data_IF_103540490435
#
_entry.id   IF_103540490435
#
_cell.length_a   1.000
_cell.length_b   1.000
_cell.length_c   1.000
_cell.angle_alpha   90.00
_cell.angle_beta   90.00
_cell.angle_gamma   90.00
#
_symmetry.space_group_name_H-M   'P 1'
#
loop_
_entity.id
_entity.type
_entity.pdbx_description
1 polymer ?
#
# COMPACT_ATOMS: atom_id res chain seq x y z
N UNK A 1 -52.46 -21.90 -58.57
CA UNK A 1 -51.07 -21.50 -59.65
C UNK A 1 -50.82 -19.89 -59.62
N UNK A 2 -51.78 -18.82 -59.72
CA UNK A 2 -51.48 -17.44 -59.82
C UNK A 2 -51.64 -16.79 -58.91
N UNK A 3 -51.95 -17.53 -58.03
CA UNK A 3 -51.99 -16.87 -56.46
C UNK A 3 -51.04 -17.04 -56.18
N UNK A 4 -50.46 -18.49 -56.14
CA UNK A 4 -48.96 -18.83 -55.35
C UNK A 4 -48.04 -17.87 -55.67
N UNK A 5 -48.31 -17.85 -56.83
CA UNK A 5 -46.90 -17.31 -57.59
C UNK A 5 -46.76 -15.57 -56.91
N UNK A 6 -48.01 -14.84 -56.56
CA UNK A 6 -48.44 -13.59 -56.27
C UNK A 6 -48.11 -13.60 -54.71
N UNK A 7 -48.11 -14.54 -53.69
CA UNK A 7 -47.44 -15.31 -52.71
C UNK A 7 -46.07 -14.93 -52.50
N UNK A 8 -45.64 -15.72 -53.10
CA UNK A 8 -43.80 -15.50 -53.46
C UNK A 8 -43.59 -14.68 -53.98
N UNK A 9 -44.18 -14.17 -54.52
CA UNK A 9 -43.27 -12.71 -54.96
C UNK A 9 -43.57 -11.73 -53.67
N UNK A 10 -44.77 -11.62 -52.63
CA UNK A 10 -44.71 -10.94 -51.73
C UNK A 10 -43.82 -11.12 -50.51
N UNK A 11 -43.55 -12.65 -50.31
CA UNK A 11 -42.52 -12.90 -49.32
C UNK A 11 -41.13 -12.63 -49.83
N UNK A 12 -40.97 -12.70 -51.27
CA UNK A 12 -39.53 -12.22 -51.69
C UNK A 12 -39.08 -10.53 -51.68
N UNK A 13 -40.01 -10.21 -51.64
CA UNK A 13 -40.12 -8.76 -51.35
C UNK A 13 -39.92 -8.26 -49.45
N UNK A 14 -40.89 -8.81 -48.99
CA UNK A 14 -40.58 -8.74 -47.25
C UNK A 14 -38.72 -9.37 -47.22
N UNK A 15 -38.45 -10.01 -47.99
CA UNK A 15 -37.36 -10.44 -47.39
C UNK A 15 -35.70 -9.97 -47.85
N UNK A 16 -36.77 -9.26 -49.12
CA UNK A 16 -35.48 -8.33 -49.71
C UNK A 16 -35.77 -6.80 -48.54
N UNK A 17 -37.01 -6.83 -48.60
CA UNK A 17 -36.96 -5.07 -47.29
C UNK A 17 -36.29 -5.71 -45.89
N UNK A 18 -36.37 -7.21 -45.47
CA UNK A 18 -35.90 -7.34 -43.96
C UNK A 18 -34.19 -7.02 -44.39
N UNK A 19 -33.41 -7.84 -45.40
CA UNK A 19 -32.62 -7.66 -45.28
C UNK A 19 -31.86 -6.62 -45.73
N UNK A 20 -32.07 -5.63 -46.60
CA UNK A 20 -31.75 -4.12 -46.43
C UNK A 20 -31.82 -3.58 -45.34
N UNK A 21 -32.50 -4.16 -44.44
CA UNK A 21 -32.84 -3.17 -42.77
C UNK A 21 -31.45 -3.40 -42.09
N UNK A 22 -31.43 -4.93 -42.22
CA UNK A 22 -30.39 -5.83 -41.50
C UNK A 22 -28.61 -5.37 -41.88
N UNK A 23 -28.53 -5.35 -43.22
CA UNK A 23 -27.59 -4.73 -44.00
C UNK A 23 -27.20 -3.11 -43.80
N UNK A 24 -28.60 -2.25 -43.38
CA UNK A 24 -28.25 -1.05 -43.15
C UNK A 24 -27.74 -0.76 -41.48
N UNK A 25 -28.24 -1.67 -40.66
CA UNK A 25 -28.00 -1.75 -39.28
C UNK A 25 -26.25 -2.36 -39.02
N UNK A 26 -26.25 -3.02 -40.03
CA UNK A 26 -24.91 -3.95 -39.63
C UNK A 26 -23.46 -2.44 -40.14
N UNK A 27 -23.78 -2.22 -41.41
CA UNK A 27 -22.82 -0.52 -41.73
C UNK A 27 -22.70 0.35 -40.81
N UNK A 28 -24.06 0.84 -40.04
CA UNK A 28 -23.60 1.61 -39.07
C UNK A 28 -23.08 1.35 -37.56
N UNK A 29 -22.93 -0.37 -37.83
CA UNK A 29 -22.10 -0.92 -36.47
C UNK A 29 -20.86 -1.20 -36.52
N UNK A 30 -20.35 -1.41 -38.04
CA UNK A 30 -18.89 -0.99 -38.91
C UNK A 30 -18.56 0.35 -38.57
N UNK A 31 -19.18 1.52 -39.27
CA UNK A 31 -19.28 2.36 -38.88
C UNK A 31 -18.35 3.03 -37.62
N UNK A 32 -19.60 2.65 -36.47
CA UNK A 32 -18.98 2.83 -35.09
C UNK A 32 -17.93 1.97 -34.82
N UNK A 33 -17.67 0.71 -35.02
CA UNK A 33 -16.45 0.20 -34.76
C UNK A 33 -15.41 1.17 -34.90
N UNK A 34 -15.11 1.61 -36.65
CA UNK A 34 -14.01 2.11 -37.21
C UNK A 34 -13.80 3.11 -36.17
N UNK A 35 -14.76 3.81 -35.89
CA UNK A 35 -14.77 5.04 -35.31
C UNK A 35 -14.16 5.14 -33.67
N UNK A 36 -14.73 3.97 -33.18
CA UNK A 36 -14.22 3.42 -31.76
C UNK A 36 -12.90 3.12 -32.15
N UNK A 37 -12.36 2.06 -32.99
CA UNK A 37 -10.84 1.92 -33.04
C UNK A 37 -10.30 2.59 -33.47
N UNK A 38 -10.33 3.82 -34.07
CA UNK A 38 -9.34 5.24 -34.62
C UNK A 38 -9.20 5.76 -33.46
N UNK A 39 -9.97 5.92 -32.00
CA UNK A 39 -9.74 6.67 -30.81
C UNK A 39 -8.71 5.65 -29.94
N UNK A 40 -9.10 4.42 -30.07
CA UNK A 40 -8.44 3.75 -28.96
C UNK A 40 -6.58 4.26 -30.18
N UNK A 41 -6.69 3.74 -31.04
CA UNK A 41 -5.29 3.57 -31.70
C UNK A 41 -4.18 4.83 -31.84
N UNK A 42 -5.43 5.81 -31.53
CA UNK A 42 -4.78 7.56 -31.15
C UNK A 42 -4.19 7.52 -29.67
N UNK A 43 -5.09 6.98 -28.94
CA UNK A 43 -4.58 7.04 -27.47
C UNK A 43 -3.21 6.15 -26.91
N UNK A 44 -3.57 5.55 -27.98
CA UNK A 44 -2.60 3.77 -27.53
C UNK A 44 -1.25 4.56 -28.43
N UNK A 45 -1.00 5.37 -29.42
CA UNK A 45 -0.52 6.22 -29.81
C UNK A 45 0.22 7.26 -29.09
N UNK A 46 -0.44 8.04 -28.43
CA UNK A 46 -0.34 9.27 -27.27
C UNK A 46 0.94 8.32 -25.89
N UNK A 47 0.18 6.89 -25.78
CA UNK A 47 0.59 6.80 -24.42
C UNK A 47 1.85 6.08 -24.68
N UNK A 48 2.20 5.90 -25.86
CA UNK A 48 3.22 5.16 -26.63
C UNK A 48 4.57 6.31 -26.56
N UNK A 49 3.73 7.33 -27.27
CA UNK A 49 4.78 8.42 -27.08
C UNK A 49 5.30 9.13 -26.17
N UNK A 50 4.20 9.57 -24.83
CA UNK A 50 4.65 9.83 -23.21
C UNK A 50 5.28 8.86 -22.81
N UNK A 51 5.51 7.21 -23.38
CA UNK A 51 6.57 6.79 -22.70
C UNK A 51 7.92 6.45 -23.31
N UNK A 52 7.94 6.44 -24.54
CA UNK A 52 9.44 7.11 -25.12
C UNK A 52 9.69 8.16 -24.91
N UNK A 53 9.09 9.55 -24.50
CA UNK A 53 10.07 10.57 -23.82
C UNK A 53 10.12 10.40 -22.46
N UNK A 54 9.37 9.90 -21.09
CA UNK A 54 9.70 9.34 -20.04
C UNK A 54 11.24 8.70 -20.56
N UNK A 55 11.11 7.54 -21.56
CA UNK A 55 12.93 6.99 -21.42
C UNK A 55 13.59 7.53 -21.72
N UNK A 56 13.42 8.80 -22.32
CA UNK A 56 14.78 9.74 -23.17
C UNK A 56 14.89 10.71 -21.73
N UNK A 57 14.05 11.39 -21.22
CA UNK A 57 14.25 11.84 -19.68
C UNK A 57 15.08 11.36 -18.81
N UNK A 58 15.20 9.90 -18.39
CA UNK A 58 15.20 8.53 -17.54
C UNK A 58 16.66 8.59 -17.63
N UNK A 59 16.73 8.35 -19.35
CA UNK A 59 18.32 8.66 -19.86
C UNK A 59 19.19 9.27 -19.63
N UNK A 60 18.61 10.65 -20.24
CA UNK A 60 19.45 11.60 -19.94
C UNK A 60 20.07 11.81 -18.40
N UNK A 61 18.63 11.31 -17.62
CA UNK A 61 18.91 11.71 -16.14
C UNK A 61 20.01 10.68 -15.66
N UNK A 62 20.06 9.21 -15.89
CA UNK A 62 20.52 8.42 -16.06
C UNK A 62 22.61 9.06 -16.30
N UNK A 63 22.74 9.30 -17.30
CA UNK A 63 24.04 10.14 -17.63
C UNK A 63 24.17 11.22 -16.83
N UNK A 64 23.66 12.36 -16.15
CA UNK A 64 23.85 12.73 -15.42
C UNK A 64 23.96 11.92 -14.13
N UNK A 65 23.65 10.92 -13.74
CA UNK A 65 24.09 9.90 -12.68
C UNK A 65 23.14 10.16 -11.29
N UNK A 66 21.91 10.06 -12.27
CA UNK A 66 20.93 9.75 -11.15
C UNK A 66 19.64 9.02 -11.62
N UNK A 67 19.20 8.20 -10.69
CA UNK A 67 18.62 7.01 -11.10
C UNK A 67 16.93 7.32 -10.69
N UNK A 68 16.03 6.95 -11.33
CA UNK A 68 14.44 7.02 -11.03
C UNK A 68 14.18 5.76 -10.14
N UNK A 69 13.61 5.89 -8.96
CA UNK A 69 13.31 5.44 -7.98
C UNK A 69 11.60 4.80 -8.24
N UNK A 70 11.31 3.53 -7.24
CA UNK A 70 10.33 3.37 -7.63
C UNK A 70 8.68 4.29 -7.16
N UNK A 71 9.05 4.96 -6.39
CA UNK A 71 8.22 6.34 -5.82
C UNK A 71 8.28 7.34 -7.03
N UNK A 72 8.85 7.47 -7.99
CA UNK A 72 8.99 7.78 -9.42
C UNK A 72 9.79 9.60 -9.25
N UNK A 73 10.50 9.21 -8.06
CA UNK A 73 11.33 10.46 -7.79
C UNK A 73 13.01 10.36 -8.34
N UNK A 74 13.54 11.16 -8.64
CA UNK A 74 14.79 10.93 -9.12
C UNK A 74 16.15 11.04 -8.48
N UNK A 75 17.10 10.30 -7.53
CA UNK A 75 18.10 10.34 -7.10
C UNK A 75 19.42 10.47 -7.59
N UNK A 76 20.35 10.92 -7.22
CA UNK A 76 21.83 10.57 -7.38
C UNK A 76 22.19 9.17 -7.14
N UNK A 77 22.87 8.43 -8.19
CA UNK A 77 23.20 7.20 -8.39
C UNK A 77 23.62 6.48 -7.06
N UNK A 78 23.14 5.24 -6.24
CA UNK A 78 23.82 4.82 -5.08
C UNK A 78 23.12 5.54 -3.92
N UNK A 79 22.52 6.48 -3.99
CA UNK A 79 21.86 7.86 -2.82
C UNK A 79 20.53 7.03 -2.30
N UNK A 80 19.72 5.92 -3.01
CA UNK A 80 18.65 6.16 -2.47
C UNK A 80 18.29 5.60 -0.95
N UNK A 81 17.80 5.57 -0.49
CA UNK A 81 17.35 5.55 1.23
C UNK A 81 16.30 4.13 0.85
N UNK A 82 16.63 3.49 1.71
CA UNK A 82 16.06 1.90 1.46
C UNK A 82 14.87 1.47 1.38
N UNK A 83 14.22 2.71 2.14
CA UNK A 83 12.82 2.83 2.36
C UNK A 83 12.69 3.98 2.78
N UNK A 84 11.57 4.50 2.07
CA UNK A 84 11.45 6.04 1.42
C UNK A 84 9.66 6.03 2.06
N UNK A 85 9.19 6.66 2.89
CA UNK A 85 7.78 6.95 3.23
C UNK A 85 7.42 8.94 3.04
N UNK A 86 6.51 8.99 2.27
CA UNK A 86 6.59 9.87 2.58
C UNK A 86 5.47 10.32 3.48
N UNK A 87 5.33 11.96 4.15
CA UNK A 87 5.21 12.75 4.85
C UNK A 87 3.41 12.72 5.47
N UNK A 88 2.24 12.53 4.50
CA UNK A 88 1.46 12.15 3.85
C UNK A 88 0.93 11.03 4.20
N UNK A 89 2.02 10.12 3.86
CA UNK A 89 1.82 8.74 4.13
C UNK A 89 2.31 8.36 5.80
N UNK A 90 3.12 8.54 6.03
CA UNK A 90 3.67 8.46 7.05
C UNK A 90 2.68 8.44 8.44
N UNK A 91 1.66 9.66 8.02
CA UNK A 91 0.30 10.19 8.86
C UNK A 91 -0.44 8.61 9.25
N UNK A 92 -0.84 8.17 7.96
CA UNK A 92 -1.61 6.56 8.27
C UNK A 92 -0.54 5.53 9.68
N UNK A 93 -0.96 5.08 10.71
CA UNK A 93 -0.52 4.66 11.32
C UNK A 93 0.04 3.47 11.35
N UNK A 94 -0.83 2.45 9.87
CA UNK A 94 -0.75 1.37 9.46
C UNK A 94 -0.05 1.06 8.82
N UNK A 95 0.00 2.32 7.66
CA UNK A 95 1.29 2.21 6.46
C UNK A 95 2.74 2.21 7.41
N UNK A 96 2.88 3.53 8.04
CA UNK A 96 3.89 3.68 8.94
C UNK A 96 4.39 2.48 9.68
N UNK A 97 4.01 1.64 9.72
CA UNK A 97 4.66 0.06 10.69
C UNK A 97 4.79 -1.03 10.05
N UNK A 98 3.89 -0.90 9.03
CA UNK A 98 4.31 -2.18 7.95
C UNK A 98 5.76 -1.37 6.94
N UNK A 99 5.55 -0.41 7.06
CA UNK A 99 7.40 0.19 5.82
C UNK A 99 8.08 0.14 6.91
N UNK A 100 7.75 0.32 8.59
CA UNK A 100 9.11 0.32 9.43
C UNK A 100 9.25 -1.43 9.70
N UNK A 101 8.10 -2.07 9.75
CA UNK A 101 8.58 -3.69 9.57
C UNK A 101 9.54 -4.47 8.45
N UNK A 102 8.74 -3.34 7.36
CA UNK A 102 9.49 -3.90 5.91
C UNK A 102 11.37 -3.62 5.98
N UNK A 103 11.65 -2.05 6.54
CA UNK A 103 12.43 -1.97 6.65
C UNK A 103 13.24 -2.34 7.69
N UNK A 104 12.76 -2.84 8.59
CA UNK A 104 13.46 -3.79 9.75
C UNK A 104 14.21 -5.00 9.35
N UNK A 105 13.05 -5.58 8.73
CA UNK A 105 13.25 -6.53 7.89
C UNK A 105 14.26 -7.35 6.43
N UNK A 106 15.21 -5.73 6.14
CA UNK A 106 15.91 -5.57 5.28
C UNK A 106 17.53 -4.85 6.15
N UNK A 107 17.16 -4.90 7.47
CA UNK A 107 17.90 -4.24 7.89
C UNK A 107 18.25 -2.88 7.88
N UNK A 108 17.47 -1.70 7.16
CA UNK A 108 17.29 -0.47 6.80
C UNK A 108 16.50 0.22 7.58
N UNK A 109 16.75 1.51 7.71
CA UNK A 109 16.09 2.46 8.77
C UNK A 109 14.81 3.51 7.65
N UNK A 110 13.53 3.31 7.69
CA UNK A 110 13.09 3.96 7.05
C UNK A 110 12.70 5.57 7.58
N UNK A 111 13.17 5.92 6.05
CA UNK A 111 13.23 7.66 5.85
C UNK A 111 12.27 8.13 5.71
N UNK A 112 11.31 9.33 6.29
CA UNK A 112 10.39 9.85 6.24
C UNK A 112 10.74 11.34 4.97
N UNK A 113 10.72 11.18 4.04
CA UNK A 113 10.69 12.49 2.64
C UNK A 113 9.67 13.38 2.71
N UNK A 114 9.89 14.31 2.56
CA UNK A 114 8.44 15.43 2.49
C UNK A 114 8.82 16.47 1.48
N UNK A 115 8.12 16.26 -0.07
CA UNK A 115 8.95 16.70 -1.37
C UNK A 115 8.91 18.47 -0.90
N UNK A 116 8.26 19.08 -0.24
CA UNK A 116 7.99 20.47 -0.32
C UNK A 116 9.14 20.71 0.66
N UNK A 117 9.48 20.36 1.46
CA UNK A 117 10.62 20.98 1.91
C UNK A 117 12.48 19.97 1.52
N UNK A 118 13.00 21.18 0.65
CA UNK A 118 14.64 20.81 0.58
C UNK A 118 15.28 20.34 2.03
N UNK A 119 15.76 18.59 1.79
CA UNK A 119 16.92 18.59 3.27
C UNK A 119 16.67 19.85 4.56
N UNK A 120 16.49 19.45 5.11
CA UNK A 120 16.26 20.23 6.60
C UNK A 120 17.63 20.12 7.09
N UNK A 121 18.73 20.74 6.79
CA UNK A 121 19.77 21.30 6.50
C UNK A 121 20.29 21.30 8.09
N UNK A 122 19.83 21.83 9.15
CA UNK A 122 19.31 22.19 10.32
C UNK A 122 19.44 21.20 11.18
N UNK A 123 19.79 19.45 10.62
CA UNK A 123 19.66 18.27 10.94
C UNK A 123 21.28 18.67 12.07
N UNK A 124 22.28 19.53 12.12
CA UNK A 124 23.62 19.37 12.32
C UNK A 124 23.12 20.65 13.84
N UNK A 125 22.98 19.82 14.79
CA UNK A 125 22.61 20.51 15.77
C UNK A 125 21.68 19.78 16.39
N UNK A 126 21.62 18.35 16.88
CA UNK A 126 21.36 17.23 18.01
C UNK A 126 22.49 17.64 19.35
N UNK A 127 22.70 18.36 20.18
CA UNK A 127 23.26 18.20 21.39
C UNK A 127 23.29 16.86 21.61
N UNK A 128 24.05 16.44 22.09
CA UNK A 128 24.47 14.75 22.94
C UNK A 128 23.03 14.73 23.60
N UNK A 129 22.18 13.84 22.95
CA UNK A 129 20.94 13.20 23.84
C UNK A 129 21.61 11.98 24.66
N UNK A 130 21.74 12.88 26.13
CA UNK A 130 21.89 11.77 27.23
C UNK A 130 21.52 10.27 26.78
N UNK A 131 21.94 9.17 26.07
CA UNK A 131 21.52 8.09 26.11
C UNK A 131 20.51 7.88 27.88
N UNK A 132 19.77 7.96 27.78
CA UNK A 132 19.25 7.31 29.26
C UNK A 132 18.99 5.93 29.13
N UNK A 133 20.32 5.13 29.86
CA UNK A 133 20.21 3.72 29.87
C UNK A 133 19.03 3.20 30.16
N UNK A 134 17.94 3.26 29.32
CA UNK A 134 16.89 1.85 29.89
C UNK A 134 17.62 0.69 30.78
N UNK A 135 17.80 0.38 31.36
CA UNK A 135 17.89 -0.47 32.23
C UNK A 135 16.63 -0.97 32.26
N UNK A 136 16.43 -1.88 31.51
CA UNK A 136 15.08 -3.15 31.65
C UNK A 136 15.47 -3.62 33.26
N UNK A 137 15.27 -3.49 34.32
CA UNK A 137 15.14 -3.83 35.75
C UNK A 137 14.17 -5.25 35.32
N UNK A 138 15.04 -6.17 35.01
CA UNK A 138 14.32 -7.80 34.44
C UNK A 138 14.39 -7.81 36.13
N UNK A 139 12.76 -7.59 36.82
CA UNK A 139 12.14 -7.99 38.04
C UNK A 139 12.30 -9.58 38.20
N UNK A 140 13.72 -10.01 38.05
CA UNK A 140 13.46 -11.67 38.14
C UNK A 140 14.23 -11.85 39.83
N UNK A 141 13.42 -11.82 40.96
CA UNK A 141 14.08 -12.27 41.82
C UNK A 141 14.68 -11.21 42.97
N UNK A 142 13.64 -10.18 43.71
CA UNK A 142 13.70 -9.88 44.80
C UNK A 142 11.82 -10.42 45.56
N UNK A 143 12.29 -11.28 46.17
CA UNK A 143 11.46 -12.01 47.13
C UNK A 143 11.42 -10.75 48.23
N UNK A 144 10.32 -10.31 48.49
CA UNK A 144 9.64 -9.02 49.20
C UNK A 144 9.95 -10.14 50.84
N UNK A 145 10.91 -9.92 51.82
CA UNK A 145 10.92 -10.95 53.06
C UNK A 145 9.95 -10.62 54.20
N UNK A 146 9.22 -9.76 53.50
CA UNK A 146 7.96 -8.85 54.70
C UNK A 146 6.36 -9.50 54.51
N UNK A 147 5.99 -10.26 53.62
CA UNK A 147 4.76 -11.14 53.43
C UNK A 147 4.66 -11.93 53.93
N UNK A 148 5.64 -12.92 53.84
CA UNK A 148 6.18 -14.81 54.65
C UNK A 148 6.24 -14.58 56.29
N UNK A 149 6.49 -13.41 57.04
CA UNK A 149 6.64 -13.37 57.98
C UNK A 149 5.01 -13.35 58.50
N UNK A 150 4.19 -11.93 57.61
CA UNK A 150 2.50 -12.03 58.15
C UNK A 150 1.83 -12.95 58.37
N UNK A 151 2.20 -13.75 57.20
CA UNK A 151 1.52 -15.26 56.94
C UNK A 151 1.19 -16.22 57.88
N UNK A 152 3.17 -16.43 58.50
CA UNK A 152 3.37 -17.24 59.48
C UNK A 152 2.91 -16.74 60.65
N UNK A 153 3.02 -15.29 60.77
CA UNK A 153 2.61 -14.53 62.07
C UNK A 153 0.82 -15.16 62.07
N UNK A 154 0.03 -14.48 61.29
CA UNK A 154 -1.35 -15.00 61.42
C UNK A 154 -1.57 -16.99 61.03
N UNK A 155 -0.46 -16.97 60.30
CA UNK A 155 -1.03 -19.30 60.96
C UNK A 155 -0.39 -19.62 62.08
N UNK A 156 -0.21 -18.81 63.13
CA UNK A 156 0.95 -19.21 64.14
C UNK A 156 -0.29 -18.45 65.21
N UNK A 157 -0.78 -17.44 64.71
CA UNK A 157 -2.54 -17.40 66.07
C UNK A 157 -3.31 -17.83 65.73
N UNK A 158 -3.70 -17.89 64.36
CA UNK A 158 -4.83 -18.93 64.15
C UNK A 158 -4.96 -20.78 64.76
N UNK A 159 -3.84 -21.00 64.74
CA UNK A 159 -3.65 -22.07 65.51
C UNK A 159 -3.32 -22.12 66.85
N UNK A 160 -3.18 -21.37 67.90
CA UNK A 160 -3.63 -20.77 69.17
C UNK A 160 -4.76 -20.19 68.98
N UNK A 161 -5.92 -20.15 68.45
CA UNK A 161 -7.23 -19.58 68.54
C UNK A 161 -8.23 -20.90 68.67
N UNK A 162 -7.18 -21.79 67.49
CA UNK A 162 -7.94 -23.33 67.31
C UNK A 162 -8.05 -24.34 69.18
N UNK A 163 -6.90 -23.95 69.71
CA UNK A 163 -6.99 -24.62 70.96
C UNK A 163 -8.15 -24.15 71.96
N UNK A 164 -8.95 -25.77 72.20
CA UNK A 164 -9.89 -25.36 73.17
C UNK A 164 -9.08 -25.51 74.80
N UNK A 165 -9.69 -24.18 75.01
CA UNK A 165 -9.43 -24.44 76.87
C UNK A 165 -10.43 -25.55 77.26
N UNK A 166 -9.29 -26.32 77.60
CA UNK A 166 -9.94 -28.23 78.03
C UNK A 166 -9.23 -28.06 79.49
N UNK A 167 -9.46 -27.63 80.56
CA UNK A 167 -9.57 -27.99 82.17
C UNK A 167 -8.98 -29.65 82.14
N UNK A 168 -8.19 -29.58 82.81
CA UNK A 168 -7.85 -30.81 83.92
C UNK A 168 -7.00 -30.41 85.21
#
# INVERSE_FOLDING_TARGET
>A
MADDTSAALKALIQQVSSLTETVGAQQKKLDGLHDFNARVLDEKKDLQRRLEQQTETDKQLADMGYERASDGNYYPKGTKPAHTLSRAEARDPAKYRAAKEAAAKIGATLEILDPDKPEDTHRRGRGNVATTATTVIKDENQRVPELDKAIQYLLHEEQKRRQPCGRA
#
